data_IF_559937524901
#
_entry.id   IF_559937524901
#
_cell.length_a   1.000
_cell.length_b   1.000
_cell.length_c   1.000
_cell.angle_alpha   90.00
_cell.angle_beta   90.00
_cell.angle_gamma   90.00
#
_symmetry.space_group_name_H-M   'P 1'
#
loop_
_entity.id
_entity.type
_entity.pdbx_description
1 polymer ?
#
# COMPACT_ATOMS: atom_id res chain seq x y z
N UNK A 1 23.18 6.49 47.50
CA UNK A 1 21.93 6.44 48.09
C UNK A 1 21.06 6.73 46.74
N UNK A 2 19.85 5.66 46.47
CA UNK A 2 19.00 5.90 45.36
C UNK A 2 17.71 5.26 45.93
N UNK A 3 16.75 5.96 45.41
CA UNK A 3 15.39 5.93 45.76
C UNK A 3 14.45 5.23 44.42
N UNK A 4 13.67 4.12 44.71
CA UNK A 4 12.85 3.67 43.90
C UNK A 4 11.96 4.95 42.61
N UNK A 5 12.39 4.81 41.48
CA UNK A 5 11.19 5.57 41.34
C UNK A 5 10.22 5.48 40.92
N UNK A 6 9.25 4.03 41.42
CA UNK A 6 7.82 3.58 41.13
C UNK A 6 7.45 3.56 42.53
N UNK A 7 8.09 3.50 43.78
CA UNK A 7 7.50 3.85 45.21
C UNK A 7 8.64 4.50 46.65
N UNK A 8 9.57 5.16 45.84
CA UNK A 8 9.75 6.02 46.68
C UNK A 8 10.74 5.57 47.67
N UNK A 9 10.96 3.79 47.63
CA UNK A 9 11.88 2.95 48.83
C UNK A 9 13.50 3.71 48.49
N UNK A 10 14.23 3.51 49.68
CA UNK A 10 15.23 3.76 49.46
C UNK A 10 15.95 2.28 48.66
N UNK A 11 17.25 2.45 47.98
CA UNK A 11 17.65 1.24 47.41
C UNK A 11 19.61 1.34 47.64
N UNK A 12 19.63 0.17 47.79
CA UNK A 12 21.13 0.25 47.88
C UNK A 12 21.84 0.38 46.33
N UNK A 13 23.12 1.07 46.68
CA UNK A 13 23.83 1.82 45.30
C UNK A 13 24.55 0.49 43.87
N UNK A 14 24.23 -0.65 44.68
CA UNK A 14 23.79 -2.20 44.29
C UNK A 14 22.75 -2.69 43.36
N UNK A 15 21.67 -2.35 44.24
CA UNK A 15 20.41 -3.27 44.18
C UNK A 15 19.78 -3.14 42.45
N UNK A 16 19.98 -4.07 41.69
CA UNK A 16 19.67 -4.49 40.45
C UNK A 16 17.80 -4.54 40.26
N UNK A 17 17.11 -4.74 41.66
CA UNK A 17 15.41 -4.60 41.93
C UNK A 17 15.32 -3.70 42.89
N UNK A 18 14.18 -2.99 42.87
CA UNK A 18 13.65 -3.04 44.34
C UNK A 18 13.05 -4.08 45.22
N UNK A 19 13.54 -3.94 45.94
CA UNK A 19 12.95 -5.24 47.65
C UNK A 19 11.50 -4.86 47.79
N UNK A 20 11.02 -3.98 47.54
CA UNK A 20 10.14 -3.84 48.07
C UNK A 20 8.65 -3.43 46.71
N UNK A 21 9.42 -3.20 45.67
CA UNK A 21 7.85 -3.73 44.55
C UNK A 21 8.57 -4.20 43.38
N UNK A 22 9.44 -5.17 43.46
CA UNK A 22 10.17 -5.84 42.63
C UNK A 22 10.33 -5.11 41.09
N UNK A 23 10.37 -3.88 41.48
CA UNK A 23 10.47 -3.11 39.67
C UNK A 23 12.35 -2.82 39.76
N UNK A 24 12.03 -3.18 38.23
CA UNK A 24 13.95 -2.97 38.23
C UNK A 24 14.77 -1.67 38.43
N UNK A 25 15.70 -1.64 38.71
CA UNK A 25 16.50 0.25 39.03
C UNK A 25 17.39 0.14 37.89
N UNK A 26 16.84 0.50 37.35
CA UNK A 26 17.27 1.45 35.41
C UNK A 26 18.17 2.16 36.06
N UNK A 27 19.78 1.52 36.44
CA UNK A 27 21.04 2.37 36.25
C UNK A 27 21.65 1.44 34.75
N UNK A 28 21.27 1.41 33.60
CA UNK A 28 21.89 0.87 32.75
C UNK A 28 22.27 2.31 32.21
N UNK A 29 23.67 2.55 31.59
CA UNK A 29 24.11 3.48 30.51
C UNK A 29 23.12 3.48 29.39
N UNK A 30 23.42 4.58 29.10
CA UNK A 30 22.50 4.49 27.67
C UNK A 30 22.73 3.30 26.30
N UNK A 31 21.99 2.55 26.26
CA UNK A 31 22.01 1.59 24.99
C UNK A 31 22.07 2.50 23.40
N UNK A 32 22.59 2.11 22.67
CA UNK A 32 23.17 2.77 21.88
C UNK A 32 21.78 3.32 20.55
N UNK A 33 21.26 4.53 20.93
CA UNK A 33 20.16 4.61 20.32
C UNK A 33 20.67 3.86 19.13
N UNK A 34 19.67 2.70 18.63
CA UNK A 34 19.14 2.32 17.24
C UNK A 34 19.20 3.86 16.04
N UNK A 35 19.66 3.41 14.85
CA UNK A 35 19.67 4.83 14.08
C UNK A 35 18.79 5.46 13.69
N UNK A 36 17.90 6.09 14.10
CA UNK A 36 16.86 6.96 13.79
C UNK A 36 16.89 6.86 11.66
N UNK A 37 15.63 6.08 11.47
CA UNK A 37 15.20 6.06 10.47
C UNK A 37 15.49 7.30 10.31
N UNK A 38 16.45 8.01 9.31
CA UNK A 38 16.15 9.35 8.52
C UNK A 38 14.56 10.03 8.21
N UNK A 39 14.57 11.28 8.42
CA UNK A 39 13.05 11.66 8.20
C UNK A 39 13.08 11.08 6.91
N UNK A 40 11.99 10.43 6.23
CA UNK A 40 11.76 10.45 4.43
C UNK A 40 11.23 11.87 4.02
N UNK A 41 11.93 11.69 2.92
CA UNK A 41 12.18 12.97 2.30
C UNK A 41 10.83 13.03 1.41
N UNK A 42 10.70 14.71 1.68
CA UNK A 42 9.21 15.03 1.56
C UNK A 42 8.22 14.95 0.32
N UNK A 43 7.18 14.56 0.37
CA UNK A 43 6.30 13.95 -1.24
C UNK A 43 7.10 14.21 -2.82
N UNK A 44 8.25 14.40 -3.14
CA UNK A 44 8.55 14.80 -4.56
C UNK A 44 7.20 13.85 -5.57
N UNK A 45 6.59 14.41 -6.16
CA UNK A 45 5.59 13.95 -7.05
C UNK A 45 5.69 12.66 -7.35
N UNK A 46 5.26 11.71 -6.62
CA UNK A 46 5.33 10.21 -7.39
C UNK A 46 3.84 9.77 -8.60
N UNK A 47 3.75 10.86 -9.21
CA UNK A 47 3.16 11.02 -10.23
C UNK A 47 3.61 11.00 -11.36
N UNK A 48 3.73 10.16 -12.40
CA UNK A 48 4.15 10.42 -13.80
C UNK A 48 3.69 11.54 -14.51
N UNK A 49 3.98 12.73 -14.86
CA UNK A 49 3.62 13.70 -15.79
C UNK A 49 2.72 12.96 -16.92
N UNK A 50 2.17 13.02 -17.36
CA UNK A 50 1.60 13.01 -18.92
C UNK A 50 0.88 11.74 -18.57
N UNK A 51 0.63 10.58 -17.83
CA UNK A 51 0.42 9.32 -17.93
C UNK A 51 -1.02 9.50 -17.75
N UNK A 52 -1.58 8.69 -18.08
CA UNK A 52 -3.25 7.97 -17.90
C UNK A 52 -3.44 7.40 -16.48
N UNK A 53 -4.20 8.01 -15.77
CA UNK A 53 -4.50 7.80 -14.08
C UNK A 53 -6.26 7.36 -14.27
N UNK A 54 -6.08 6.14 -13.64
CA UNK A 54 -7.58 5.48 -13.25
C UNK A 54 -8.39 6.10 -12.14
N UNK A 55 -9.08 6.74 -12.30
CA UNK A 55 -10.17 7.01 -10.83
C UNK A 55 -11.52 6.69 -10.69
N UNK A 56 -12.18 6.37 -9.86
CA UNK A 56 -13.28 6.40 -9.65
C UNK A 56 -13.26 7.77 -8.85
N UNK A 57 -14.42 8.30 -9.50
CA UNK A 57 -15.39 9.63 -9.12
C UNK A 57 -16.29 9.41 -8.15
N UNK A 58 -16.46 10.31 -7.01
CA UNK A 58 -17.73 10.43 -6.17
C UNK A 58 -19.48 10.28 -6.53
N UNK A 59 -19.66 10.54 -8.42
CA UNK A 59 -20.55 9.97 -8.70
C UNK A 59 -20.66 8.56 -9.36
N UNK A 60 -19.52 7.97 -8.51
CA UNK A 60 -19.67 6.39 -9.16
C UNK A 60 -18.94 6.12 -10.80
N UNK A 61 -18.51 7.11 -11.76
CA UNK A 61 -17.69 6.79 -12.65
C UNK A 61 -16.56 6.69 -12.86
N UNK A 62 -15.88 5.62 -13.50
CA UNK A 62 -14.57 5.00 -13.86
C UNK A 62 -14.03 5.46 -14.41
N UNK A 63 -13.01 6.86 -14.43
CA UNK A 63 -12.56 7.31 -15.65
C UNK A 63 -10.99 7.38 -15.77
N UNK A 64 -10.34 7.40 -17.05
CA UNK A 64 -8.93 7.52 -17.17
C UNK A 64 -8.75 8.53 -17.84
N UNK A 65 -7.56 9.59 -16.99
CA UNK A 65 -7.61 10.90 -16.62
C UNK A 65 -5.74 11.43 -16.25
N UNK A 66 -5.33 12.79 -16.54
CA UNK A 66 -4.48 13.04 -15.91
C UNK A 66 -4.72 13.98 -15.08
N UNK A 67 -3.19 14.13 -14.44
CA UNK A 67 -3.79 15.04 -12.82
C UNK A 67 -4.05 16.22 -12.95
N UNK A 68 -5.18 16.34 -12.00
CA UNK A 68 -5.45 17.99 -11.69
C UNK A 68 -6.65 18.02 -13.38
N UNK A 69 -7.01 16.88 -13.25
CA UNK A 69 -8.24 16.76 -14.32
C UNK A 69 -9.11 16.57 -13.30
N UNK A 70 -11.03 17.60 -13.81
CA UNK A 70 -12.02 16.94 -13.14
C UNK A 70 -12.81 15.93 -14.11
N UNK A 71 -13.85 15.39 -13.13
CA UNK A 71 -14.77 14.55 -13.86
C UNK A 71 -15.18 14.78 -15.07
N UNK A 72 -15.44 14.12 -15.98
CA UNK A 72 -16.08 14.12 -17.27
C UNK A 72 -17.75 13.99 -17.32
N UNK A 73 -18.28 13.68 -16.19
CA UNK A 73 -19.62 13.22 -15.68
C UNK A 73 -20.08 14.46 -14.55
N UNK A 74 -19.68 14.62 -13.85
CA UNK A 74 -20.46 15.86 -13.15
C UNK A 74 -19.41 16.88 -12.92
N UNK A 75 -18.26 17.46 -13.41
CA UNK A 75 -17.36 18.49 -13.21
C UNK A 75 -16.59 18.30 -11.93
N UNK A 76 -17.28 17.64 -10.99
CA UNK A 76 -16.07 17.72 -9.48
C UNK A 76 -14.32 17.78 -10.11
N UNK A 77 -13.73 18.14 -9.35
CA UNK A 77 -12.16 17.95 -8.88
C UNK A 77 -11.92 16.62 -8.51
N UNK A 78 -10.83 16.24 -8.66
CA UNK A 78 -10.50 15.03 -8.37
C UNK A 78 -9.82 15.06 -6.78
N UNK A 79 -9.83 14.01 -5.60
CA UNK A 79 -9.99 14.61 -4.04
C UNK A 79 -8.75 14.92 -4.16
N UNK A 80 -8.15 15.82 -3.27
CA UNK A 80 -7.50 16.58 -3.16
C UNK A 80 -6.32 15.36 -1.77
N UNK A 81 -6.39 14.31 -1.22
CA UNK A 81 -6.10 13.28 -0.31
C UNK A 81 -5.99 11.97 -0.47
N UNK A 82 -4.98 11.66 -1.53
CA UNK A 82 -5.15 10.60 -2.67
C UNK A 82 -3.94 10.26 -3.22
N UNK A 83 -3.45 8.77 -2.81
CA UNK A 83 -2.02 8.63 -3.22
C UNK A 83 -2.65 7.53 -4.79
N UNK A 84 -1.24 6.79 -4.91
CA UNK A 84 -1.37 6.01 -6.46
C UNK A 84 -1.14 4.65 -6.13
N UNK A 85 -1.64 3.78 -6.95
CA UNK A 85 -1.62 2.42 -6.74
C UNK A 85 -1.17 2.10 -8.55
N UNK A 86 0.43 1.25 -8.49
CA UNK A 86 0.56 0.89 -9.88
C UNK A 86 0.52 -0.27 -10.67
N UNK A 87 -0.10 -1.06 -11.17
CA UNK A 87 -0.93 -2.44 -11.27
C UNK A 87 -0.36 -2.75 -12.59
N UNK A 88 0.60 -3.69 -12.59
CA UNK A 88 1.29 -4.29 -13.82
C UNK A 88 0.91 -5.40 -13.88
N UNK A 89 0.17 -5.85 -15.19
CA UNK A 89 -0.31 -6.98 -15.56
C UNK A 89 0.98 -7.80 -16.50
N UNK A 90 1.40 -8.59 -15.68
CA UNK A 90 2.56 -9.75 -16.29
C UNK A 90 1.85 -10.96 -17.94
N UNK A 91 3.06 -10.78 -18.34
CA UNK A 91 2.30 -11.20 -19.59
C UNK A 91 1.73 -12.52 -19.51
N UNK A 92 0.81 -13.25 -20.20
CA UNK A 92 0.26 -14.62 -20.42
C UNK A 92 0.70 -14.98 -21.23
N UNK A 93 1.14 -16.60 -20.90
CA UNK A 93 1.62 -17.63 -21.82
C UNK A 93 0.98 -18.05 -22.72
N UNK A 94 -0.31 -18.05 -22.53
CA UNK A 94 -1.68 -18.61 -23.41
C UNK A 94 -2.14 -17.68 -24.50
N UNK A 95 -1.84 -16.07 -24.76
CA UNK A 95 -2.52 -15.61 -25.68
C UNK A 95 -3.68 -14.73 -25.22
N UNK A 96 -4.15 -15.26 -24.14
CA UNK A 96 -5.19 -14.78 -23.62
C UNK A 96 -5.60 -13.27 -23.62
N UNK A 97 -6.61 -12.88 -24.43
CA UNK A 97 -6.68 -11.52 -24.98
C UNK A 97 -7.84 -10.72 -24.10
N UNK A 98 -8.12 -11.77 -23.18
CA UNK A 98 -9.08 -11.32 -22.05
C UNK A 98 -8.76 -10.02 -21.06
N UNK A 99 -9.29 -9.17 -21.10
CA UNK A 99 -8.83 -8.03 -19.84
C UNK A 99 -8.79 -8.72 -18.45
N UNK A 100 -8.26 -8.02 -17.99
CA UNK A 100 -7.87 -8.89 -15.93
C UNK A 100 -9.26 -7.22 -15.51
N UNK A 101 -10.36 -7.58 -15.14
CA UNK A 101 -11.15 -6.87 -14.16
C UNK A 101 -10.32 -6.69 -12.87
N UNK A 102 -10.29 -5.80 -12.54
CA UNK A 102 -9.61 -4.52 -11.76
C UNK A 102 -10.98 -4.01 -10.74
N UNK A 103 -11.05 -4.99 -9.30
CA UNK A 103 -11.33 -4.32 -8.12
C UNK A 103 -10.76 -3.84 -7.01
N UNK A 104 -11.49 -2.81 -6.71
CA UNK A 104 -10.94 -2.24 -5.28
C UNK A 104 -11.69 -2.18 -4.35
N UNK A 105 -11.53 -2.07 -2.92
CA UNK A 105 -12.98 -2.83 -2.22
C UNK A 105 -14.19 -2.93 -2.49
N UNK A 106 -13.96 -3.99 -3.39
CA UNK A 106 -15.14 -4.39 -3.79
C UNK A 106 -15.68 -4.20 -5.14
N UNK A 107 -15.54 -2.69 -5.86
CA UNK A 107 -15.47 -1.63 -6.61
C UNK A 107 -14.93 -1.88 -8.08
N UNK A 108 -15.49 -2.09 -8.92
CA UNK A 108 -15.09 -2.17 -10.15
C UNK A 108 -14.07 -1.17 -10.98
N UNK A 109 -13.23 -1.20 -10.76
CA UNK A 109 -11.98 0.02 -11.80
C UNK A 109 -11.83 -0.34 -13.37
N UNK A 110 -12.60 -1.25 -13.63
CA UNK A 110 -12.41 -1.62 -15.46
C UNK A 110 -11.82 -2.78 -15.46
N UNK A 111 -10.65 -2.50 -16.38
CA UNK A 111 -10.00 -3.83 -17.18
C UNK A 111 -8.46 -3.03 -17.42
N UNK A 112 -7.49 -3.87 -17.15
CA UNK A 112 -6.24 -3.95 -17.23
C UNK A 112 -5.81 -5.18 -18.64
N UNK A 113 -5.27 -4.54 -19.58
CA UNK A 113 -4.32 -5.50 -20.54
C UNK A 113 -3.38 -5.78 -20.93
N UNK A 114 -2.71 -7.10 -21.45
CA UNK A 114 -1.76 -7.43 -21.49
C UNK A 114 -0.73 -7.45 -21.31
N UNK A 115 0.79 -7.26 -20.65
CA UNK A 115 1.76 -6.48 -20.17
C UNK A 115 1.45 -5.10 -20.24
N UNK A 116 0.14 -4.49 -19.86
CA UNK A 116 -0.15 -3.07 -19.51
C UNK A 116 0.11 -2.84 -17.60
N UNK A 117 0.33 -1.61 -17.85
CA UNK A 117 0.62 -0.84 -16.13
C UNK A 117 -0.34 0.19 -16.53
N UNK A 118 -1.40 -0.33 -15.63
CA UNK A 118 -2.60 0.92 -15.08
C UNK A 118 -2.27 1.73 -13.71
N UNK A 119 -2.19 3.06 -13.91
CA UNK A 119 -2.17 3.93 -12.40
C UNK A 119 -3.42 4.09 -11.77
N UNK A 120 -3.40 4.02 -10.49
CA UNK A 120 -4.82 4.28 -10.34
C UNK A 120 -4.86 4.90 -9.06
N UNK A 121 -5.66 6.20 -8.95
CA UNK A 121 -5.68 7.00 -7.66
C UNK A 121 -6.94 6.56 -6.92
N UNK A 122 -6.16 6.45 -5.69
CA UNK A 122 -6.57 5.75 -3.98
C UNK A 122 -6.82 6.81 -3.20
N UNK A 123 -7.86 7.14 -2.50
CA UNK A 123 -7.68 7.94 -0.69
C UNK A 123 -6.77 7.55 -0.31
N UNK A 124 -6.35 7.89 0.66
CA UNK A 124 -5.16 7.59 1.70
C UNK A 124 -5.98 6.33 2.50
N UNK A 125 -5.14 5.23 3.02
CA UNK A 125 -6.29 4.33 3.76
C UNK A 125 -5.89 3.21 3.15
N UNK A 126 -6.11 1.65 3.41
CA UNK A 126 -6.18 0.05 3.55
C UNK A 126 -7.58 0.13 2.40
N UNK A 127 -6.70 -0.43 1.27
CA UNK A 127 -7.35 -0.99 0.36
C UNK A 127 -6.87 -2.52 0.44
N UNK A 128 -8.66 -3.56 -0.27
CA UNK A 128 -8.49 -4.33 -1.08
C UNK A 128 -8.11 -4.75 -2.37
N UNK A 129 -7.15 -5.43 -3.16
CA UNK A 129 -7.65 -5.40 -4.49
C UNK A 129 -7.92 -7.12 -4.86
N UNK A 130 -8.81 -6.90 -5.82
CA UNK A 130 -8.94 -8.14 -6.09
C UNK A 130 -9.12 -8.13 -8.14
N UNK A 131 -8.14 -9.49 -8.30
CA UNK A 131 -8.68 -9.50 -9.73
C UNK A 131 -9.49 -10.82 -10.62
N UNK A 132 -10.25 -10.63 -11.44
CA UNK A 132 -10.92 -11.14 -11.71
C UNK A 132 -11.02 -11.34 -13.49
N UNK A 133 -11.17 -12.17 -14.60
CA UNK A 133 -11.14 -12.18 -15.54
C UNK A 133 -12.65 -13.50 -15.99
N UNK A 134 -13.45 -13.03 -16.64
CA UNK A 134 -14.88 -13.75 -17.29
C UNK A 134 -15.63 -14.47 -16.02
N UNK A 135 -15.38 -16.18 -16.21
CA UNK A 135 -16.25 -16.73 -15.44
C UNK A 135 -14.82 -17.21 -14.35
N UNK A 136 -13.94 -16.63 -14.18
CA UNK A 136 -12.52 -17.05 -13.15
C UNK A 136 -12.57 -16.03 -12.05
N UNK A 137 -12.90 -15.89 -11.28
CA UNK A 137 -12.93 -15.20 -9.68
C UNK A 137 -12.11 -15.70 -8.70
N UNK A 138 -10.92 -16.72 -8.65
CA UNK A 138 -10.19 -16.67 -7.90
C UNK A 138 -8.74 -15.85 -8.24
N UNK A 139 -8.91 -15.19 -6.86
CA UNK A 139 -7.52 -14.26 -6.70
C UNK A 139 -7.38 -14.60 -5.60
N UNK A 140 -5.92 -14.27 -5.16
CA UNK A 140 -4.99 -13.98 -4.19
C UNK A 140 -5.41 -12.60 -3.86
N UNK A 141 -6.05 -11.88 -3.15
CA UNK A 141 -6.33 -10.76 -2.98
C UNK A 141 -5.24 -10.11 -2.33
N UNK A 142 -5.03 -8.64 -2.32
CA UNK A 142 -3.90 -8.06 -1.88
C UNK A 142 -4.37 -6.58 -1.03
N UNK A 143 -3.89 -6.89 0.36
CA UNK A 143 -4.94 -5.65 0.93
C UNK A 143 -3.10 -4.87 1.20
N UNK A 144 -3.35 -3.39 0.91
CA UNK A 144 -2.47 -2.28 0.76
C UNK A 144 -2.41 -1.06 1.82
N UNK A 145 -1.77 -0.03 1.87
CA UNK A 145 -1.81 1.04 2.72
C UNK A 145 -1.75 2.20 1.99
N UNK A 146 -2.67 3.39 1.50
CA UNK A 146 -1.69 4.21 1.26
C UNK A 146 -1.94 5.34 2.24
N UNK A 147 -0.74 5.99 2.31
CA UNK A 147 -0.42 6.99 3.10
C UNK A 147 0.08 8.26 3.04
N UNK A 148 0.49 9.52 3.31
CA UNK A 148 1.71 10.67 2.77
C UNK A 148 2.15 10.31 2.92
N UNK A 149 3.06 9.37 3.29
CA UNK A 149 4.66 9.45 3.87
C UNK A 149 4.79 8.13 2.73
N UNK A 150 3.63 6.95 2.41
CA UNK A 150 3.95 6.29 1.32
C UNK A 150 2.78 6.20 0.28
N UNK A 151 2.70 7.88 -0.74
CA UNK A 151 1.81 8.28 -1.44
C UNK A 151 1.77 7.03 -2.31
N UNK A 152 2.39 6.04 -2.57
CA UNK A 152 2.59 4.95 -3.74
C UNK A 152 2.84 3.39 -3.45
N UNK A 153 1.78 2.80 -3.89
CA UNK A 153 1.57 1.08 -3.90
C UNK A 153 2.16 0.63 -5.08
N UNK A 154 3.05 -0.29 -5.59
CA UNK A 154 3.34 -0.86 -6.47
C UNK A 154 3.39 -2.64 -6.51
N UNK A 155 2.38 -3.14 -7.39
CA UNK A 155 1.98 -4.44 -7.42
C UNK A 155 2.42 -5.12 -9.03
N UNK A 156 1.90 -6.19 -8.85
CA UNK A 156 2.10 -7.24 -10.59
C UNK A 156 0.89 -7.99 -10.06
N UNK A 157 0.28 -8.19 -11.10
CA UNK A 157 -0.53 -9.29 -11.17
C UNK A 157 0.12 -10.60 -12.15
N UNK A 158 -0.17 -11.74 -11.87
CA UNK A 158 0.07 -12.92 -13.29
C UNK A 158 -0.82 -13.56 -12.80
N UNK A 159 -1.33 -14.84 -13.85
CA UNK A 159 -2.51 -15.71 -13.33
C UNK A 159 -1.53 -17.13 -13.15
N UNK A 160 -1.67 -17.60 -12.26
CA UNK A 160 -1.07 -19.04 -11.89
C UNK A 160 -2.25 -19.80 -12.81
N UNK A 161 -1.29 -20.56 -13.42
CA UNK A 161 -1.74 -22.08 -14.06
C UNK A 161 -2.61 -23.10 -13.23
N UNK A 162 -3.16 -23.57 -12.31
CA UNK A 162 -3.61 -24.63 -11.45
C UNK A 162 -4.28 -25.91 -12.65
N UNK A 163 -4.12 -26.99 -11.75
CA UNK A 163 -4.18 -28.82 -12.26
C UNK A 163 -6.03 -28.45 -12.86
N UNK A 164 -6.69 -27.84 -12.17
CA UNK A 164 -8.64 -27.69 -12.16
C UNK A 164 -8.89 -26.10 -12.42
N UNK A 165 -8.19 -25.05 -12.18
CA UNK A 165 -8.86 -23.98 -12.47
C UNK A 165 -7.39 -22.46 -12.46
N UNK A 166 -7.38 -21.65 -13.02
CA UNK A 166 -6.19 -20.52 -12.86
C UNK A 166 -6.66 -19.97 -11.37
N UNK A 167 -5.83 -19.15 -10.94
CA UNK A 167 -5.95 -18.22 -10.07
C UNK A 167 -4.84 -16.99 -10.31
N UNK A 168 -5.91 -15.81 -9.88
CA UNK A 168 -4.69 -14.44 -9.73
C UNK A 168 -3.82 -14.53 -8.93
N UNK A 169 -2.80 -14.00 -9.16
CA UNK A 169 -1.89 -13.76 -7.74
C UNK A 169 -1.64 -12.41 -8.23
N UNK A 170 -1.99 -12.00 -7.19
CA UNK A 170 -1.19 -10.27 -6.55
C UNK A 170 0.01 -10.13 -5.68
N UNK A 171 1.03 -9.77 -6.36
CA UNK A 171 2.62 -10.00 -5.62
C UNK A 171 2.58 -8.39 -5.41
N UNK A 172 3.44 -7.43 -4.27
CA UNK A 172 3.94 -6.43 -4.19
C UNK A 172 4.96 -6.63 -4.55
N UNK A 173 5.37 -5.45 -5.36
CA UNK A 173 6.50 -5.26 -6.20
C UNK A 173 7.02 -3.86 -5.93
N UNK A 174 8.53 -3.24 -6.42
CA UNK A 174 8.95 -2.34 -6.38
C UNK A 174 8.73 -1.10 -7.43
N UNK A 175 8.68 -0.04 -7.22
CA UNK A 175 8.06 0.72 -8.60
C UNK A 175 8.98 0.93 -9.64
N UNK A 176 10.71 0.46 -9.04
CA UNK A 176 11.51 -0.08 -10.56
C UNK A 176 11.31 -1.44 -11.11
N UNK A 177 10.30 -2.13 -10.78
CA UNK A 177 10.20 -3.69 -11.31
C UNK A 177 9.28 -3.73 -12.24
N UNK A 178 8.43 -2.36 -12.17
CA UNK A 178 6.97 -2.58 -12.55
C UNK A 178 6.77 -1.37 -13.57
N UNK A 179 6.98 -1.76 -15.32
CA UNK A 179 7.03 -1.33 -16.25
C UNK A 179 6.10 -0.14 -16.31
N UNK A 180 6.49 0.95 -17.17
CA UNK A 180 5.89 2.21 -16.93
C UNK A 180 4.57 2.55 -17.79
#
# INVERSE_FOLDING_TARGET
MMFCVKCGNQLDDDAKFCSKCGSPVENAAPAPAAPASAPAPAPASIVPAGKSIRYKCSCGTVLDTVEGASCSKCGKPMADNCGYYKLYRMGSPMGVAVGFGIYIDGEPYGHIGNKQTCWIRLPYGKHNVHIASGMNRRCTDMTFELSPEHPLECAKVHMKMGAFSNTFVIEPANNSEVPD
#
